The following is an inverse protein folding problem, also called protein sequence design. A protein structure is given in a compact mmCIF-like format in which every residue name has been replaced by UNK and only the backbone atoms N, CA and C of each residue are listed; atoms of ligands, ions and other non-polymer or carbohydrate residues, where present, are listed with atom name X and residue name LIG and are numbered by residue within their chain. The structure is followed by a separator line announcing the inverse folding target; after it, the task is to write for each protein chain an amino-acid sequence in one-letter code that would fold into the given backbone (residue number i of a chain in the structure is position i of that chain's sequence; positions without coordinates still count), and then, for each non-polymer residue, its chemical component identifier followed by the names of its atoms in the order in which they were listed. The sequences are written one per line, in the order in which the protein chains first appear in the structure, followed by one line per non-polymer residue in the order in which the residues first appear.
data_IF_142151691198
#
_entry.id   IF_142151691198
#
_cell.length_a   1.000
_cell.length_b   1.000
_cell.length_c   1.000
_cell.angle_alpha   90.00
_cell.angle_beta   90.00
_cell.angle_gamma   90.00
#
_symmetry.space_group_name_H-M   'P 1'
#
loop_
_entity.id
_entity.type
_entity.pdbx_description
1 polymer ?
#
# COMPACT_ATOMS: atom_id res chain seq x y z
N UNK A 1 -12.55 17.77 -11.89
CA UNK A 1 -11.67 17.49 -12.34
C UNK A 1 -11.10 15.78 -11.42
N UNK A 2 -10.56 15.18 -12.12
CA UNK A 2 -10.26 13.85 -11.73
C UNK A 2 -9.52 13.35 -11.11
N UNK A 3 -9.27 13.02 -9.81
CA UNK A 3 -7.70 12.67 -8.84
C UNK A 3 -7.89 11.40 -9.14
N UNK A 4 -6.41 10.74 -9.46
CA UNK A 4 -6.47 9.27 -8.97
C UNK A 4 -5.36 9.50 -7.85
N UNK A 5 -5.19 8.39 -6.92
CA UNK A 5 -4.12 8.66 -5.88
C UNK A 5 -3.13 6.98 -6.29
N UNK A 6 -1.74 7.34 -5.88
CA UNK A 6 -1.41 6.12 -6.14
C UNK A 6 -0.35 5.91 -4.46
N UNK A 7 -0.47 4.51 -3.87
CA UNK A 7 0.61 4.32 -2.69
C UNK A 7 1.30 3.88 -2.79
N UNK A 8 2.17 4.48 -1.98
CA UNK A 8 3.98 4.48 -2.90
C UNK A 8 4.55 3.18 -1.25
N UNK A 9 4.38 1.96 -1.65
CA UNK A 9 4.76 0.62 -0.99
C UNK A 9 5.61 -0.04 -1.67
N UNK A 10 6.87 0.53 -2.42
CA UNK A 10 8.22 -0.09 -2.84
C UNK A 10 9.42 0.14 -1.98
N UNK A 11 10.52 -0.45 -2.40
CA UNK A 11 11.78 -0.50 -1.59
C UNK A 11 11.98 -1.70 -0.31
N UNK A 12 13.48 -1.28 0.12
CA UNK A 12 13.53 -2.62 0.75
C UNK A 12 13.51 -2.62 2.09
N UNK A 13 12.77 -2.10 2.54
CA UNK A 13 13.05 -2.00 4.22
C UNK A 13 13.95 -2.18 5.03
N UNK A 14 15.12 -1.56 4.55
CA UNK A 14 16.23 -1.91 5.36
C UNK A 14 16.60 -1.22 7.10
N UNK A 15 15.91 -0.02 6.81
CA UNK A 15 15.81 0.34 8.10
C UNK A 15 14.83 -0.19 9.09
N UNK A 16 13.95 -1.11 8.45
CA UNK A 16 13.01 -1.70 9.31
C UNK A 16 13.40 -2.93 9.35
N UNK A 17 14.68 -3.69 9.27
CA UNK A 17 15.21 -4.65 9.45
C UNK A 17 14.96 -5.78 7.95
N UNK A 18 15.22 -5.09 7.15
CA UNK A 18 14.20 -5.89 6.01
C UNK A 18 12.61 -6.14 5.86
N UNK A 19 12.16 -5.76 6.55
CA UNK A 19 10.68 -6.18 6.82
C UNK A 19 9.68 -5.45 5.89
N UNK A 20 8.64 -6.29 5.04
CA UNK A 20 7.57 -5.38 4.54
C UNK A 20 7.22 -4.01 4.88
N UNK A 21 7.49 -3.09 4.47
CA UNK A 21 7.00 -2.00 5.88
C UNK A 21 5.50 -2.05 5.58
N UNK A 22 4.68 -2.14 4.50
CA UNK A 22 3.59 -1.63 3.94
C UNK A 22 2.53 -2.89 5.12
N UNK A 23 3.26 -3.99 5.49
CA UNK A 23 2.25 -5.18 6.16
C UNK A 23 2.48 -5.09 7.84
N UNK A 24 3.79 -3.75 8.11
CA UNK A 24 4.02 -3.87 9.65
C UNK A 24 2.68 -3.53 10.10
N UNK A 25 2.33 -4.37 11.20
CA UNK A 25 1.47 -3.59 12.04
C UNK A 25 1.39 -2.06 12.70
N UNK A 26 0.40 -1.92 12.80
CA UNK A 26 -0.09 -0.10 13.57
C UNK A 26 -1.22 -0.26 14.06
N UNK A 27 -1.78 -0.44 15.56
CA UNK A 27 -2.64 -0.53 16.35
C UNK A 27 -3.69 -1.89 15.45
N UNK A 28 -2.97 -2.83 15.26
CA UNK A 28 -3.21 -4.35 14.63
C UNK A 28 -3.91 -4.65 13.65
N UNK A 29 -3.39 -3.31 12.59
CA UNK A 29 -3.84 -3.25 11.41
C UNK A 29 -2.40 -3.22 10.56
N UNK A 30 -2.64 -3.63 9.23
CA UNK A 30 -1.29 -2.74 8.44
C UNK A 30 -1.11 -1.44 8.31
N UNK A 31 0.06 -1.33 8.31
CA UNK A 31 0.31 0.17 7.59
C UNK A 31 -0.75 0.97 6.37
N UNK A 32 -0.68 -0.34 5.52
CA UNK A 32 -1.20 0.20 4.21
C UNK A 32 -2.54 -0.08 4.42
N UNK A 33 -3.41 -0.78 5.36
CA UNK A 33 -4.91 -0.67 5.59
C UNK A 33 -4.76 0.53 5.75
N UNK A 34 -4.34 1.56 6.97
CA UNK A 34 -4.79 2.64 7.23
C UNK A 34 -4.34 4.32 6.61
N UNK A 35 -3.30 3.51 5.40
CA UNK A 35 -3.05 4.91 4.43
C UNK A 35 -4.21 4.30 3.12
N UNK A 36 -5.00 3.32 2.94
CA UNK A 36 -5.67 3.26 2.11
C UNK A 36 -7.22 3.75 2.42
N UNK A 37 -7.43 3.65 3.75
CA UNK A 37 -8.87 3.93 4.47
C UNK A 37 -8.80 5.58 4.28
N UNK A 38 -7.90 5.80 4.60
CA UNK A 38 -7.95 7.54 4.52
C UNK A 38 -7.90 7.98 3.15
N UNK A 39 -7.01 7.66 2.23
CA UNK A 39 -6.85 7.90 0.65
C UNK A 39 -8.15 7.93 -0.02
N UNK A 40 -8.49 6.66 -0.32
CA UNK A 40 -9.69 6.06 -0.99
C UNK A 40 -11.02 6.79 -0.97
N UNK A 41 -11.28 7.63 0.24
CA UNK A 41 -12.46 8.43 -0.18
C UNK A 41 -12.44 9.90 -0.89
N UNK A 42 -11.02 10.13 -0.79
CA UNK A 42 -10.58 11.19 -1.90
C UNK A 42 -10.12 11.17 -3.21
N UNK A 43 -10.12 10.15 -3.88
CA UNK A 43 -9.80 9.85 -5.18
C UNK A 43 -10.65 9.14 -6.00
N UNK A 44 -10.79 9.10 -7.28
CA UNK A 44 -11.57 8.61 -8.12
C UNK A 44 -11.24 6.96 -8.09
N UNK A 45 -10.01 6.37 -8.73
CA UNK A 45 -9.17 5.28 -8.20
C UNK A 45 -8.27 5.27 -7.15
N UNK A 46 -7.55 4.25 -6.35
CA UNK A 46 -6.31 4.39 -5.89
C UNK A 46 -5.78 2.80 -6.28
N UNK A 47 -4.13 2.92 -6.66
CA UNK A 47 -3.52 2.29 -6.98
C UNK A 47 -1.95 2.13 -6.09
N UNK A 48 -1.43 0.67 -5.96
CA UNK A 48 -0.31 0.60 -5.42
C UNK A 48 0.82 0.14 -5.94
N UNK A 49 1.67 1.08 -5.55
CA UNK A 49 3.07 0.89 -6.41
C UNK A 49 3.82 0.27 -5.44
N UNK A 50 4.72 -1.19 -5.63
CA UNK A 50 5.42 -1.81 -5.09
C UNK A 50 5.93 -3.20 -5.71
N UNK A 51 7.03 -3.31 -5.30
CA UNK A 51 8.42 -4.25 -5.64
C UNK A 51 7.79 -5.52 -5.51
N UNK A 52 8.05 -6.74 -5.77
CA UNK A 52 8.18 -8.09 -5.97
C UNK A 52 7.05 -8.67 -5.93
N UNK A 53 6.77 -9.93 -5.38
CA UNK A 53 5.18 -10.59 -5.71
C UNK A 53 3.85 -9.49 -5.33
N UNK A 54 3.15 -9.38 -5.86
CA UNK A 54 2.01 -8.77 -5.71
C UNK A 54 0.89 -9.64 -5.14
N UNK A 55 0.80 -10.76 -4.66
CA UNK A 55 0.08 -11.54 -4.48
C UNK A 55 -0.25 -11.16 -2.82
N UNK A 56 1.04 -10.95 -2.13
CA UNK A 56 1.45 -10.18 -0.96
C UNK A 56 0.25 -9.42 -0.90
N UNK A 57 -0.75 -8.32 -1.45
CA UNK A 57 -1.53 -7.64 -1.71
C UNK A 57 -2.85 -7.83 -1.45
N UNK A 58 -2.94 -8.81 -1.81
CA UNK A 58 -4.39 -9.36 -2.54
C UNK A 58 -5.84 -8.91 -1.86
N UNK A 59 -5.22 -9.18 -0.49
CA UNK A 59 -6.56 -8.78 0.31
C UNK A 59 -6.66 -7.29 0.69
N UNK A 60 -5.96 -6.90 0.22
CA UNK A 60 -5.91 -4.84 0.14
C UNK A 60 -7.03 -4.69 -1.29
N UNK A 61 -7.92 -5.62 -2.36
CA UNK A 61 -7.96 -4.85 -3.06
C UNK A 61 -7.93 -4.04 -4.11
N UNK A 62 -6.78 -3.11 -4.20
CA UNK A 62 -5.78 -2.57 -4.92
C UNK A 62 -5.05 -2.95 -6.17
N UNK A 63 -4.97 -2.31 -7.25
CA UNK A 63 -3.92 -2.74 -8.80
C UNK A 63 -3.11 -2.31 -8.23
N UNK A 64 -1.76 -3.46 -7.99
CA UNK A 64 -0.67 -3.22 -8.15
C UNK A 64 0.11 -3.17 -9.70
N UNK A 65 0.90 -1.70 -9.64
CA UNK A 65 1.54 -0.78 -10.16
C UNK A 65 3.24 -1.59 -10.01
N UNK A 66 3.62 -2.32 -11.02
CA UNK A 66 5.44 -2.65 -11.23
C UNK A 66 6.31 -1.51 -11.54
#
# INVERSE_FOLDING_TARGET
MRLFGVILAGGEGRRMGGADKALLPLAGRPLLAHVRDRLEPQVEALALSANGDAARFAGFGLPVLA
#
